data_IF_016934687356
#
_entry.id   IF_016934687356
#
_cell.length_a   1.000
_cell.length_b   1.000
_cell.length_c   1.000
_cell.angle_alpha   90.00
_cell.angle_beta   90.00
_cell.angle_gamma   90.00
#
_symmetry.space_group_name_H-M   'P 1'
#
loop_
_entity.id
_entity.type
_entity.pdbx_description
1 polymer ?
#
# COMPACT_ATOMS: atom_id res chain seq x y z
N UNK A 1 51.14 -55.21 -16.94
CA UNK A 1 49.57 -54.76 -16.01
C UNK A 1 49.75 -54.58 -14.96
N UNK A 2 49.61 -53.73 -15.04
CA UNK A 2 49.63 -52.62 -13.17
C UNK A 2 48.58 -51.79 -12.85
N UNK A 3 47.86 -52.38 -12.16
CA UNK A 3 47.17 -51.70 -11.26
C UNK A 3 47.38 -50.75 -10.32
N UNK A 4 46.67 -49.35 -10.43
CA UNK A 4 47.27 -48.35 -9.46
C UNK A 4 45.78 -48.15 -8.66
N UNK A 5 45.57 -48.69 -7.33
CA UNK A 5 44.96 -47.69 -6.20
C UNK A 5 44.18 -46.58 -6.20
N UNK A 6 43.02 -46.41 -6.36
CA UNK A 6 42.31 -45.50 -5.91
C UNK A 6 42.38 -45.41 -4.52
N UNK A 7 43.18 -44.38 -4.04
CA UNK A 7 42.90 -43.70 -2.73
C UNK A 7 41.25 -42.53 -2.84
N UNK A 8 40.51 -43.19 -2.05
CA UNK A 8 38.95 -42.34 -1.79
C UNK A 8 39.48 -41.66 -0.37
N UNK A 9 39.54 -40.65 -0.35
CA UNK A 9 39.84 -39.39 0.86
C UNK A 9 38.02 -39.25 1.26
N UNK A 10 37.63 -39.83 2.61
CA UNK A 10 36.21 -39.06 3.31
C UNK A 10 36.70 -37.93 3.53
N UNK A 11 35.70 -37.16 3.08
CA UNK A 11 35.96 -35.28 3.78
C UNK A 11 34.65 -35.59 4.40
N UNK A 12 34.97 -35.83 6.37
CA UNK A 12 33.70 -35.46 6.71
C UNK A 12 32.88 -34.36 7.27
N UNK A 13 32.04 -33.99 6.67
CA UNK A 13 31.33 -32.66 6.65
C UNK A 13 30.29 -32.83 8.15
N UNK A 14 30.97 -31.44 8.48
CA UNK A 14 30.03 -31.34 10.10
C UNK A 14 28.70 -31.44 9.59
N UNK A 15 27.78 -32.69 10.52
CA UNK A 15 26.14 -32.23 10.74
C UNK A 15 26.02 -30.95 11.73
N UNK A 16 26.00 -29.57 11.03
CA UNK A 16 25.27 -28.71 11.63
C UNK A 16 24.14 -29.14 12.22
N UNK A 17 23.68 -29.45 13.46
CA UNK A 17 22.73 -29.63 14.04
C UNK A 17 21.57 -28.24 14.47
N UNK A 18 20.87 -27.92 13.26
CA UNK A 18 20.15 -26.93 13.18
C UNK A 18 18.81 -27.12 14.40
N UNK A 19 19.40 -26.62 15.31
CA UNK A 19 18.18 -26.28 16.61
C UNK A 19 16.67 -25.35 15.84
N UNK A 20 15.40 -25.91 16.05
CA UNK A 20 14.58 -25.04 15.41
C UNK A 20 14.19 -24.16 16.76
N UNK A 21 14.71 -23.16 16.41
CA UNK A 21 13.76 -21.52 16.88
C UNK A 21 12.37 -21.96 16.84
N UNK A 22 12.27 -22.56 17.76
CA UNK A 22 10.29 -22.33 17.72
C UNK A 22 10.28 -21.04 19.00
N UNK A 23 10.08 -19.91 17.69
CA UNK A 23 9.50 -18.39 17.91
C UNK A 23 8.31 -18.63 18.70
N UNK A 24 7.69 -19.34 20.10
CA UNK A 24 6.86 -19.01 20.48
C UNK A 24 5.91 -17.79 20.58
N UNK A 25 5.59 -17.92 19.21
CA UNK A 25 4.57 -16.12 19.37
C UNK A 25 3.18 -16.45 20.49
N UNK A 26 3.42 -15.54 21.67
CA UNK A 26 2.49 -15.06 22.36
C UNK A 26 1.48 -14.30 21.58
N UNK A 27 0.76 -14.94 20.97
CA UNK A 27 -0.05 -13.86 20.27
C UNK A 27 -1.15 -13.72 21.23
N UNK A 28 -1.16 -12.48 21.57
CA UNK A 28 -2.51 -12.28 22.19
C UNK A 28 -3.60 -11.89 21.59
N UNK A 29 -4.06 -12.36 22.41
CA UNK A 29 -5.59 -12.57 21.61
C UNK A 29 -6.33 -11.54 22.76
N UNK A 30 -6.89 -10.62 21.97
CA UNK A 30 -7.65 -9.70 22.36
C UNK A 30 -9.32 -9.90 21.78
N UNK A 31 -9.95 -9.18 23.00
CA UNK A 31 -11.45 -9.34 22.81
C UNK A 31 -11.89 -8.27 21.71
N UNK A 32 -13.04 -8.01 21.36
CA UNK A 32 -13.61 -7.16 20.51
C UNK A 32 -13.60 -5.57 21.18
N UNK A 33 -13.97 -5.41 22.55
CA UNK A 33 -13.93 -4.39 23.23
C UNK A 33 -12.80 -4.02 23.77
N UNK A 34 -11.43 -4.74 23.68
CA UNK A 34 -10.19 -4.01 23.73
C UNK A 34 -9.56 -4.34 22.52
N UNK A 35 -10.06 -4.56 21.52
CA UNK A 35 -9.06 -4.25 19.81
C UNK A 35 -9.98 -2.81 20.01
N UNK A 36 -11.23 -2.28 20.59
CA UNK A 36 -12.12 -1.05 20.21
C UNK A 36 -11.21 -0.13 21.16
N UNK A 37 -11.18 -0.28 22.51
CA UNK A 37 -9.91 0.44 23.26
C UNK A 37 -8.78 0.78 22.36
N UNK A 38 -8.15 -0.42 22.63
CA UNK A 38 -6.89 0.26 22.19
C UNK A 38 -7.29 0.96 20.18
N UNK A 39 -7.65 0.43 19.27
CA UNK A 39 -8.26 1.61 18.68
C UNK A 39 -8.08 3.23 18.85
N UNK A 40 -9.19 3.47 20.11
CA UNK A 40 -8.79 4.33 20.30
C UNK A 40 -8.20 5.15 20.92
N UNK A 41 -7.27 4.40 21.55
CA UNK A 41 -5.75 5.07 22.31
C UNK A 41 -4.47 4.84 21.03
N UNK A 42 -4.46 4.33 19.85
CA UNK A 42 -4.18 4.70 19.39
C UNK A 42 -4.41 6.00 18.14
N UNK A 43 -5.42 5.71 17.81
CA UNK A 43 -6.31 7.52 17.29
C UNK A 43 -5.41 8.24 17.81
N UNK A 44 -5.27 8.49 19.00
CA UNK A 44 -4.95 9.86 19.63
C UNK A 44 -3.05 10.18 19.44
N UNK A 45 -2.94 8.77 19.11
CA UNK A 45 -0.96 8.51 18.00
C UNK A 45 -1.11 8.68 17.11
N UNK A 46 -2.01 8.55 16.08
CA UNK A 46 -2.03 9.15 14.65
C UNK A 46 -1.12 10.17 14.57
N UNK A 47 0.09 9.78 13.83
CA UNK A 47 0.99 11.14 12.93
C UNK A 47 1.58 11.03 11.55
N UNK A 48 1.73 11.52 11.47
CA UNK A 48 2.87 11.35 9.91
C UNK A 48 4.56 11.71 10.33
N UNK A 49 5.47 10.62 10.63
CA UNK A 49 6.82 10.85 10.84
C UNK A 49 7.66 10.48 9.45
N UNK A 50 7.76 12.06 8.56
CA UNK A 50 8.81 12.11 8.29
C UNK A 50 9.94 11.90 7.87
N UNK A 51 10.56 11.63 9.36
CA UNK A 51 11.87 11.43 9.31
C UNK A 51 12.10 9.84 8.93
N UNK A 52 10.95 9.01 9.13
CA UNK A 52 11.13 7.53 9.24
C UNK A 52 10.33 7.06 7.77
N UNK A 53 9.67 8.17 6.97
CA UNK A 53 8.86 8.33 5.49
C UNK A 53 9.84 7.58 4.28
N UNK A 54 9.17 6.92 3.49
CA UNK A 54 10.05 6.64 2.35
C UNK A 54 10.16 7.79 1.34
N UNK A 55 11.17 8.01 0.30
CA UNK A 55 11.02 8.98 -0.07
C UNK A 55 11.51 8.79 -1.93
N UNK A 56 10.27 8.40 -2.74
CA UNK A 56 10.21 8.34 -3.90
C UNK A 56 11.01 9.43 -4.99
N UNK A 57 12.01 9.21 -4.62
CA UNK A 57 13.26 10.53 -5.36
C UNK A 57 13.39 10.26 -7.31
N UNK A 58 12.98 8.68 -7.70
CA UNK A 58 13.10 8.05 -8.95
C UNK A 58 11.62 7.78 -9.86
N UNK A 59 10.69 8.58 -9.15
CA UNK A 59 9.80 8.35 -10.09
C UNK A 59 9.84 9.15 -11.51
N UNK A 60 10.09 8.93 -12.48
CA UNK A 60 10.30 9.49 -14.09
C UNK A 60 9.35 10.06 -14.41
N UNK A 61 8.94 11.12 -13.57
CA UNK A 61 7.69 12.14 -13.92
C UNK A 61 7.78 12.62 -15.35
N UNK A 62 8.50 12.03 -16.42
CA UNK A 62 8.41 12.44 -18.18
C UNK A 62 7.51 11.44 -18.29
N UNK A 63 7.39 10.51 -17.89
CA UNK A 63 6.70 9.48 -18.64
C UNK A 63 4.99 8.67 -18.39
N UNK A 64 5.23 9.70 -16.96
CA UNK A 64 4.11 9.47 -16.21
C UNK A 64 2.64 10.42 -16.71
N UNK A 65 1.43 10.33 -16.78
CA UNK A 65 0.33 11.55 -16.39
C UNK A 65 0.06 11.91 -14.77
N UNK A 66 -0.09 13.06 -14.97
CA UNK A 66 -0.43 13.68 -13.21
C UNK A 66 -0.45 15.03 -13.74
N UNK A 67 -1.61 15.35 -12.23
CA UNK A 67 -2.07 16.62 -12.50
C UNK A 67 -1.54 17.54 -10.94
N UNK A 68 -1.31 18.70 -10.71
CA UNK A 68 -0.37 19.34 -9.53
C UNK A 68 -2.14 19.90 -9.03
N UNK A 69 -2.05 20.02 -7.95
CA UNK A 69 -3.15 20.56 -6.98
C UNK A 69 -2.85 20.95 -5.35
N UNK A 70 -4.06 21.20 -4.70
CA UNK A 70 -4.08 21.95 -3.60
C UNK A 70 -4.63 21.04 -2.67
N UNK A 71 -4.47 20.14 -1.61
CA UNK A 71 -5.67 19.39 -0.99
C UNK A 71 -6.53 20.59 -0.32
N UNK A 72 -7.92 20.15 -0.44
CA UNK A 72 -8.67 20.94 0.15
C UNK A 72 -9.29 20.33 1.42
N UNK A 73 -9.57 18.98 1.43
CA UNK A 73 -9.92 18.30 2.47
C UNK A 73 -9.69 16.95 2.42
N UNK A 74 -10.38 16.04 3.29
CA UNK A 74 -10.28 14.59 3.41
C UNK A 74 -11.72 14.34 3.80
N UNK A 75 -12.70 13.53 2.98
CA UNK A 75 -13.27 12.82 3.18
C UNK A 75 -13.47 11.51 4.23
N UNK A 76 -12.75 10.66 3.88
CA UNK A 76 -12.03 10.01 4.72
C UNK A 76 -10.16 9.38 4.48
N UNK A 77 -9.95 8.52 4.89
CA UNK A 77 -8.59 7.78 4.93
C UNK A 77 -8.00 7.47 3.56
N UNK A 78 -8.76 7.80 2.31
CA UNK A 78 -8.59 6.95 0.77
C UNK A 78 -9.12 8.16 0.08
N UNK A 79 -10.15 9.02 0.66
CA UNK A 79 -10.57 9.85 -0.76
C UNK A 79 -10.17 11.48 -0.05
N UNK A 80 -9.46 12.53 -0.72
CA UNK A 80 -9.47 13.90 -0.84
C UNK A 80 -9.59 14.38 -1.89
N UNK A 81 -10.02 15.57 -1.49
CA UNK A 81 -10.20 16.48 -2.55
C UNK A 81 -9.64 17.73 -2.96
N UNK A 82 -9.04 17.67 -3.68
CA UNK A 82 -8.17 19.14 -4.61
C UNK A 82 -9.20 20.05 -5.33
N UNK A 83 -8.20 21.04 -5.15
CA UNK A 83 -8.50 22.60 -5.83
C UNK A 83 -7.46 22.87 -6.38
N UNK A 84 -7.48 23.99 -7.52
CA UNK A 84 -6.36 24.95 -7.66
C UNK A 84 -6.06 23.91 -8.16
N UNK A 85 -6.10 23.16 -9.45
CA UNK A 85 -5.68 21.85 -10.05
C UNK A 85 -5.47 22.10 -11.45
N UNK A 86 -3.96 21.68 -11.65
CA UNK A 86 -3.27 22.24 -12.71
C UNK A 86 -2.53 21.35 -13.69
N UNK A 87 -1.88 21.60 -14.68
CA UNK A 87 -1.35 20.73 -15.81
C UNK A 87 0.04 20.66 -15.17
N UNK A 88 0.23 18.90 -15.16
CA UNK A 88 1.98 18.59 -15.22
C UNK A 88 2.83 19.24 -16.25
N UNK A 89 3.91 19.31 -15.98
CA UNK A 89 5.24 19.87 -16.89
C UNK A 89 5.61 19.17 -17.72
N UNK A 90 4.92 17.78 -18.34
CA UNK A 90 5.43 17.39 -19.28
C UNK A 90 4.15 16.99 -20.35
N UNK A 91 4.73 16.91 -21.35
CA UNK A 91 3.85 16.69 -22.57
C UNK A 91 2.39 16.23 -22.12
N UNK A 92 2.64 14.49 -21.98
CA UNK A 92 1.33 14.09 -21.59
C UNK A 92 0.69 14.29 -20.82
N UNK A 93 0.97 14.79 -19.57
CA UNK A 93 0.11 15.53 -18.38
C UNK A 93 -0.63 16.92 -18.63
N UNK A 94 0.34 18.07 -19.62
CA UNK A 94 -0.54 19.04 -20.27
C UNK A 94 -1.56 18.42 -21.46
N UNK A 95 -1.68 17.66 -21.64
CA UNK A 95 -2.61 16.74 -23.09
C UNK A 95 -3.71 16.21 -22.25
N UNK A 96 -3.77 15.47 -21.36
CA UNK A 96 -4.11 14.93 -20.28
C UNK A 96 -5.18 16.00 -19.18
N UNK A 97 -4.68 17.13 -19.32
CA UNK A 97 -5.61 18.55 -18.51
C UNK A 97 -6.31 18.92 -19.39
N UNK A 98 -5.70 19.35 -20.77
CA UNK A 98 -6.36 19.92 -21.55
C UNK A 98 -7.62 19.02 -22.15
N UNK A 99 -7.66 18.16 -22.23
CA UNK A 99 -8.59 17.43 -22.60
C UNK A 99 -9.76 16.92 -21.25
N UNK A 100 -9.32 17.54 -20.23
CA UNK A 100 -10.40 17.42 -19.33
C UNK A 100 -10.71 18.56 -18.11
N UNK A 101 -9.73 19.29 -18.70
CA UNK A 101 -9.96 20.85 -18.11
C UNK A 101 -11.10 21.28 -17.31
N UNK A 102 -12.25 21.54 -18.22
CA UNK A 102 -13.62 21.57 -17.81
C UNK A 102 -14.31 21.33 -16.19
N UNK A 103 -13.44 19.82 -16.07
CA UNK A 103 -13.80 19.31 -14.64
C UNK A 103 -12.70 19.17 -13.87
N UNK A 104 -11.45 19.53 -14.12
CA UNK A 104 -10.33 19.57 -13.13
C UNK A 104 -10.54 20.90 -12.58
N UNK A 105 -10.71 21.97 -13.33
CA UNK A 105 -11.02 23.06 -12.65
C UNK A 105 -12.15 23.48 -11.46
N UNK A 106 -12.84 22.43 -11.57
CA UNK A 106 -13.99 22.39 -10.39
C UNK A 106 -13.55 21.84 -9.28
N UNK A 107 -12.60 21.48 -9.49
CA UNK A 107 -11.87 20.63 -7.90
C UNK A 107 -12.36 18.81 -8.18
N UNK A 108 -11.47 18.28 -7.66
CA UNK A 108 -11.36 16.82 -8.20
C UNK A 108 -11.49 15.71 -6.85
N UNK A 109 -12.72 15.18 -6.94
CA UNK A 109 -12.51 13.83 -5.37
C UNK A 109 -11.27 12.92 -6.05
N UNK A 110 -10.13 12.21 -5.53
CA UNK A 110 -9.23 11.10 -5.78
C UNK A 110 -9.70 10.12 -4.89
N UNK A 111 -9.91 9.00 -6.17
CA UNK A 111 -9.65 7.88 -5.68
C UNK A 111 -8.42 7.24 -5.26
N UNK A 112 -7.51 6.99 -4.16
CA UNK A 112 -6.02 6.44 -3.85
C UNK A 112 -5.96 5.54 -4.52
N UNK A 113 -5.64 5.54 -4.87
CA UNK A 113 -4.51 4.04 -5.77
C UNK A 113 -4.18 2.71 -5.01
N UNK A 114 -4.19 1.74 -4.97
CA UNK A 114 -3.78 -0.01 -4.18
C UNK A 114 -4.26 0.48 -2.68
N UNK A 115 -4.78 1.17 -2.38
CA UNK A 115 -5.72 0.99 -0.73
C UNK A 115 -7.47 1.03 -1.22
N UNK A 116 -7.28 0.90 0.06
CA UNK A 116 -8.78 0.85 0.85
C UNK A 116 -9.02 0.88 2.81
N UNK A 117 -9.55 1.77 2.51
CA UNK A 117 -9.51 2.72 3.89
C UNK A 117 -10.25 1.66 4.68
N UNK A 118 -11.06 1.63 5.77
CA UNK A 118 -11.64 0.83 6.67
C UNK A 118 -13.39 2.37 6.38
N UNK A 119 -14.46 1.90 6.64
CA UNK A 119 -15.76 2.98 6.39
C UNK A 119 -16.07 3.70 7.50
N UNK A 120 -16.36 5.20 7.04
CA UNK A 120 -17.03 5.98 7.64
C UNK A 120 -18.66 5.74 7.62
N UNK A 121 -18.84 5.31 6.90
CA UNK A 121 -20.31 5.26 6.48
C UNK A 121 -20.58 3.98 5.22
N UNK A 122 -21.59 3.41 5.72
CA UNK A 122 -21.84 2.24 4.48
C UNK A 122 -23.09 3.02 3.46
N UNK A 123 -23.40 2.55 2.41
CA UNK A 123 -25.01 3.09 1.78
C UNK A 123 -25.89 2.13 1.94
N UNK A 124 -27.11 2.47 2.12
CA UNK A 124 -28.44 2.13 2.72
C UNK A 124 -28.42 2.32 4.17
N UNK A 125 -27.64 2.68 5.03
CA UNK A 125 -27.91 2.89 6.35
C UNK A 125 -27.57 1.57 6.96
N UNK A 126 -26.72 0.97 6.34
CA UNK A 126 -26.11 -0.17 7.28
C UNK A 126 -25.03 0.04 8.80
N UNK A 127 -25.30 -0.20 9.51
CA UNK A 127 -24.26 0.25 11.09
C UNK A 127 -23.61 0.08 10.50
N UNK A 128 -22.06 1.08 10.98
CA UNK A 128 -21.24 0.27 10.75
C UNK A 128 -20.49 -0.34 11.90
N UNK A 129 -19.64 -1.28 12.23
CA UNK A 129 -19.09 -1.79 13.58
C UNK A 129 -18.78 -0.73 14.26
N UNK A 130 -18.39 -0.84 15.57
CA UNK A 130 -17.92 -0.12 16.50
C UNK A 130 -16.55 -0.12 16.24
N UNK A 131 -15.48 -1.10 16.03
CA UNK A 131 -14.17 -1.27 15.74
C UNK A 131 -14.17 -1.15 14.23
N UNK A 132 -14.26 -1.33 13.44
CA UNK A 132 -14.64 -0.33 11.74
C UNK A 132 -14.20 0.63 11.96
N UNK A 133 -15.12 1.52 12.44
CA UNK A 133 -15.47 3.15 12.94
C UNK A 133 -14.21 3.62 13.53
N UNK A 134 -14.00 2.98 14.48
CA UNK A 134 -12.56 3.32 15.24
C UNK A 134 -11.36 3.56 14.02
N UNK A 135 -11.03 2.62 13.70
CA UNK A 135 -10.45 2.43 12.78
C UNK A 135 -10.13 3.23 11.46
N UNK A 136 -11.20 3.69 10.39
CA UNK A 136 -11.87 4.47 9.94
C UNK A 136 -11.46 6.28 10.40
N UNK A 137 -11.91 6.00 11.42
CA UNK A 137 -11.04 7.44 12.00
C UNK A 137 -9.38 7.44 11.96
N UNK A 138 -8.78 6.77 12.60
CA UNK A 138 -7.49 6.75 12.79
C UNK A 138 -6.87 6.60 11.33
N UNK A 139 -7.50 6.39 10.38
CA UNK A 139 -7.24 6.47 8.89
C UNK A 139 -7.70 7.23 8.14
N UNK A 140 -8.39 7.43 8.37
CA UNK A 140 -9.13 9.63 8.17
C UNK A 140 -8.14 10.61 9.15
N UNK A 141 -7.72 10.39 10.21
CA UNK A 141 -6.80 11.18 10.68
C UNK A 141 -5.69 11.49 9.83
N UNK A 142 -5.13 10.01 9.93
CA UNK A 142 -3.91 9.78 9.31
C UNK A 142 -3.85 10.75 7.84
N UNK A 143 -4.69 10.71 6.78
CA UNK A 143 -4.82 11.69 6.09
C UNK A 143 -4.35 13.03 6.45
N UNK A 144 -5.68 13.91 7.18
CA UNK A 144 -5.88 14.89 7.52
C UNK A 144 -4.30 15.55 8.57
N UNK A 145 -3.22 14.80 8.91
CA UNK A 145 -2.18 14.95 9.50
C UNK A 145 -0.64 14.77 8.92
N UNK A 146 -1.04 14.34 7.39
CA UNK A 146 -0.19 13.91 6.92
C UNK A 146 0.10 14.90 5.52
N UNK A 147 -0.72 15.17 4.92
CA UNK A 147 -1.25 16.45 3.67
C UNK A 147 -2.12 16.91 4.42
N UNK A 148 -1.80 18.58 4.81
CA UNK A 148 -2.54 19.24 5.16
C UNK A 148 -3.47 20.41 3.93
N UNK A 149 -4.30 20.98 4.43
CA UNK A 149 -5.07 21.72 3.88
C UNK A 149 -4.29 22.58 3.22
N UNK A 150 -4.24 23.00 2.01
CA UNK A 150 -3.90 24.34 1.41
C UNK A 150 -2.24 23.55 0.70
N UNK A 151 -1.73 22.52 1.27
CA UNK A 151 -0.56 21.36 1.06
C UNK A 151 -0.46 21.55 -0.75
N UNK A 152 0.42 21.71 -1.41
CA UNK A 152 0.19 20.85 -2.57
C UNK A 152 0.50 19.68 -2.80
N UNK A 153 0.45 19.10 -3.59
CA UNK A 153 0.18 17.63 -4.01
C UNK A 153 0.41 17.64 -5.38
N UNK A 154 1.25 16.57 -6.10
CA UNK A 154 0.79 15.63 -7.47
C UNK A 154 0.14 14.23 -7.34
N UNK A 155 -0.53 14.44 -8.39
CA UNK A 155 -1.94 12.67 -8.32
C UNK A 155 -0.90 12.57 -9.80
N UNK A 156 -0.59 10.91 -9.20
CA UNK A 156 0.10 10.38 -10.73
C UNK A 156 -1.42 9.71 -11.40
N UNK A 157 -1.29 9.23 -12.32
CA UNK A 157 -3.22 9.19 -13.09
C UNK A 157 -2.85 7.66 -14.06
N UNK A 158 -3.55 6.85 -14.43
CA UNK A 158 -3.84 6.16 -15.37
C UNK A 158 -4.76 6.90 -16.23
N UNK A 159 -5.50 8.03 -15.70
CA UNK A 159 -6.74 9.21 -16.17
C UNK A 159 -8.08 7.96 -16.82
N UNK A 160 -8.34 6.80 -15.31
CA UNK A 160 -9.37 6.01 -15.97
C UNK A 160 -10.39 6.87 -14.82
N UNK A 161 -11.38 6.98 -15.29
CA UNK A 161 -12.63 7.75 -14.59
C UNK A 161 -13.11 6.80 -13.57
N UNK A 162 -13.21 6.75 -12.44
CA UNK A 162 -14.03 6.03 -11.31
C UNK A 162 -15.36 7.02 -11.13
N UNK A 163 -16.20 6.51 -11.45
CA UNK A 163 -17.73 7.66 -11.40
C UNK A 163 -17.00 9.09 -11.63
N UNK A 164 -17.14 9.79 -10.36
CA UNK A 164 -16.71 11.05 -10.55
C UNK A 164 -15.41 11.92 -9.63
N UNK A 165 -14.64 10.21 -8.91
CA UNK A 165 -13.46 10.05 -9.16
C UNK A 165 -12.83 10.35 -9.66
N UNK A 166 -11.23 10.64 -9.62
CA UNK A 166 -9.98 10.35 -10.61
C UNK A 166 -9.38 9.36 -9.26
N UNK A 167 -8.48 8.32 -10.37
CA UNK A 167 -8.22 7.46 -9.73
C UNK A 167 -6.51 8.14 -9.81
N UNK A 168 -6.03 7.61 -8.42
CA UNK A 168 -4.24 7.48 -9.10
C UNK A 168 -3.54 8.02 -7.65
N UNK A 169 -2.22 7.81 -7.26
CA UNK A 169 -1.25 7.70 -6.02
C UNK A 169 -0.97 9.39 -6.42
N UNK A 170 -1.23 9.60 -4.69
CA UNK A 170 -0.82 11.41 -4.31
C UNK A 170 0.69 11.31 -3.18
N UNK A 171 1.24 12.04 -4.35
CA UNK A 171 2.56 12.81 -3.53
C UNK A 171 2.87 13.80 -3.64
N UNK A 172 3.58 13.78 -2.11
CA UNK A 172 3.37 15.33 -1.49
C UNK A 172 4.96 15.67 -0.66
N UNK A 173 5.24 16.36 0.00
CA UNK A 173 6.31 16.92 0.43
C UNK A 173 6.77 17.71 -0.65
N UNK A 174 8.13 18.73 -0.48
CA UNK A 174 8.69 19.77 -0.73
C UNK A 174 8.57 19.94 -2.45
N UNK A 175 8.98 18.41 -2.54
CA UNK A 175 9.42 17.61 -4.17
C UNK A 175 8.54 16.60 -4.79
N UNK A 176 7.72 16.15 -3.93
CA UNK A 176 6.32 15.24 -4.31
C UNK A 176 7.44 13.86 -3.79
N UNK A 177 8.37 14.02 -3.20
CA UNK A 177 8.91 12.94 -2.85
C UNK A 177 8.25 11.60 -2.13
N UNK A 178 7.46 12.01 -1.45
CA UNK A 178 6.24 11.53 -0.27
C UNK A 178 5.16 10.66 -1.09
N UNK A 179 4.96 9.65 -0.85
CA UNK A 179 3.81 8.72 -1.71
C UNK A 179 2.52 8.18 -0.90
N UNK A 180 1.43 8.55 -0.96
CA UNK A 180 0.28 8.87 0.35
C UNK A 180 0.24 7.10 0.81
N UNK A 181 -0.52 6.12 -0.12
CA UNK A 181 -0.93 5.02 0.04
C UNK A 181 0.31 4.12 1.01
N UNK A 182 1.87 4.08 0.24
CA UNK A 182 2.68 3.83 0.91
C UNK A 182 3.12 4.18 2.52
N UNK A 183 2.89 6.06 2.95
CA UNK A 183 2.86 6.15 4.19
C UNK A 183 1.90 5.66 4.82
N UNK A 184 0.40 5.59 4.97
CA UNK A 184 -0.90 5.19 5.21
C UNK A 184 -0.55 3.41 5.62
N UNK A 185 0.16 2.72 4.46
CA UNK A 185 0.38 1.03 5.03
C UNK A 185 1.15 1.10 5.93
N UNK A 186 1.87 1.67 5.78
CA UNK A 186 3.31 1.82 6.70
C UNK A 186 3.29 1.68 8.15
N UNK A 187 2.22 3.00 8.29
CA UNK A 187 1.78 3.30 9.66
C UNK A 187 0.43 2.19 10.33
N UNK A 188 0.37 1.03 9.26
CA UNK A 188 -1.18 0.08 9.69
C UNK A 188 -1.89 0.63 9.95
N UNK A 189 -2.66 1.59 8.95
CA UNK A 189 -4.15 1.85 9.22
C UNK A 189 -4.95 1.66 7.91
N UNK A 190 -4.34 1.27 6.92
CA UNK A 190 -4.78 0.40 5.91
C UNK A 190 -4.42 -0.96 5.80
N UNK A 191 -4.66 -1.91 4.97
CA UNK A 191 -4.94 -2.78 4.04
C UNK A 191 -4.47 -2.23 2.88
N UNK A 192 -3.65 -3.00 1.96
CA UNK A 192 -3.26 -2.93 0.21
C UNK A 192 -4.08 -3.22 -0.18
N UNK A 193 -4.72 -2.70 -2.02
CA UNK A 193 -5.33 -3.84 -2.40
C UNK A 193 -4.52 -4.38 -3.31
N UNK A 194 -4.46 -6.35 -3.19
CA UNK A 194 -4.27 -7.26 -3.70
C UNK A 194 -4.86 -7.22 -5.08
N UNK A 195 -5.97 -6.63 -5.64
CA UNK A 195 -6.71 -6.82 -6.70
C UNK A 195 -6.25 -6.21 -7.80
N UNK A 196 -5.34 -5.63 -7.64
CA UNK A 196 -4.63 -4.09 -8.67
C UNK A 196 -3.18 -5.00 -8.69
N UNK A 197 -2.57 -5.23 -7.79
CA UNK A 197 -1.05 -5.46 -7.62
C UNK A 197 -0.59 -6.74 -8.83
N UNK A 198 -1.72 -7.69 -9.00
CA UNK A 198 -1.53 -8.88 -10.57
C UNK A 198 -1.54 -7.56 -11.69
N UNK A 199 -2.66 -6.73 -11.34
CA UNK A 199 -2.65 -6.14 -12.85
C UNK A 199 -1.39 -5.35 -13.16
N UNK A 200 -0.72 -4.89 -12.24
CA UNK A 200 0.43 -3.95 -12.36
C UNK A 200 1.67 -4.80 -12.92
N UNK A 201 1.50 -6.34 -13.39
CA UNK A 201 2.67 -7.02 -13.35
C UNK A 201 2.25 -7.67 -14.55
N UNK A 202 1.17 -8.19 -15.53
CA UNK A 202 1.60 -9.40 -16.03
C UNK A 202 1.28 -8.25 -17.84
N UNK A 203 0.90 -7.68 -18.14
CA UNK A 203 0.68 -7.03 -19.21
C UNK A 203 1.42 -5.77 -19.89
N UNK A 204 2.20 -5.28 -19.28
CA UNK A 204 3.14 -3.83 -18.93
C UNK A 204 2.35 -2.55 -19.36
N UNK A 205 1.11 -2.57 -19.22
CA UNK A 205 0.42 -1.01 -19.34
C UNK A 205 0.47 0.11 -18.35
N UNK A 206 1.00 -0.06 -16.91
CA UNK A 206 0.32 0.70 -16.01
C UNK A 206 1.45 1.20 -15.27
N UNK A 207 1.80 2.24 -15.76
CA UNK A 207 3.27 2.83 -15.03
C UNK A 207 3.01 3.40 -13.50
N UNK A 208 1.72 4.03 -13.52
CA UNK A 208 0.95 4.37 -12.02
C UNK A 208 0.65 2.90 -10.91
N UNK A 209 0.42 2.02 -11.22
CA UNK A 209 0.44 0.59 -10.31
C UNK A 209 1.49 0.30 -10.00
N UNK A 210 2.68 0.21 -11.03
CA UNK A 210 3.68 -0.13 -11.10
C UNK A 210 4.71 0.31 -9.71
N UNK A 211 5.10 1.52 -9.95
CA UNK A 211 5.49 2.67 -9.29
C UNK A 211 4.85 2.38 -8.07
N UNK A 212 3.91 2.49 -7.29
CA UNK A 212 2.93 2.23 -6.43
C UNK A 212 2.99 0.91 -5.19
N UNK A 213 2.85 -0.40 -6.14
CA UNK A 213 2.86 -1.68 -5.63
C UNK A 213 4.04 -2.08 -4.99
N UNK A 214 5.25 -1.65 -5.46
CA UNK A 214 6.28 -2.19 -4.76
C UNK A 214 6.65 -1.09 -3.08
N UNK A 215 6.35 -0.28 -3.57
CA UNK A 215 6.15 0.99 -2.24
C UNK A 215 5.47 -0.30 -1.13
N UNK A 216 4.34 0.03 -1.46
CA UNK A 216 3.27 -0.70 -0.61
C UNK A 216 3.83 -1.94 -0.20
N UNK A 217 4.12 -2.61 -0.74
CA UNK A 217 4.91 -4.57 -0.39
C UNK A 217 6.39 -3.79 0.57
N UNK A 218 6.94 -3.10 1.17
CA UNK A 218 7.72 -2.63 1.73
C UNK A 218 7.10 -2.16 2.68
N UNK A 219 6.22 -0.85 2.60
CA UNK A 219 5.25 -0.57 3.86
C UNK A 219 4.65 -1.23 4.51
N UNK A 220 3.96 -2.05 3.87
CA UNK A 220 3.37 -3.44 4.46
C UNK A 220 4.37 -4.61 4.92
N UNK A 221 5.38 -4.89 4.80
CA UNK A 221 6.21 -5.80 5.50
C UNK A 221 6.52 -5.16 6.72
N UNK A 222 7.30 -3.77 6.87
CA UNK A 222 7.41 -2.75 7.90
C UNK A 222 6.51 -2.85 9.10
N UNK A 223 5.22 -2.50 8.16
CA UNK A 223 3.91 -2.09 9.42
C UNK A 223 3.97 -3.35 10.09
N UNK A 224 3.72 -4.67 9.16
CA UNK A 224 3.31 -5.77 10.44
C UNK A 224 4.75 -5.95 11.24
N UNK A 225 6.52 -5.71 10.51
CA UNK A 225 7.17 -6.37 11.70
C UNK A 225 7.15 -5.94 12.67
N UNK A 226 6.96 -4.03 12.76
CA UNK A 226 7.14 -3.08 13.69
C UNK A 226 5.86 -3.17 14.29
N UNK A 227 4.96 -4.11 14.10
CA UNK A 227 3.37 -3.69 15.01
C UNK A 227 2.96 -2.01 15.03
N UNK A 228 2.81 -1.37 13.39
CA UNK A 228 2.36 -0.16 13.39
C UNK A 228 1.01 -0.47 13.54
N UNK A 229 0.50 0.78 13.96
CA UNK A 229 -1.03 1.00 13.65
C UNK A 229 -2.04 -0.70 14.42
N UNK A 230 -3.13 -0.80 13.65
CA UNK A 230 -4.01 -1.96 13.83
C UNK A 230 -2.65 -3.86 14.09
N UNK A 231 -1.50 -3.66 13.64
CA UNK A 231 -1.08 -4.69 13.79
C UNK A 231 -0.89 -5.15 14.82
N UNK A 232 -0.34 -4.14 16.25
CA UNK A 232 -0.48 -3.86 17.01
C UNK A 232 -1.22 -5.00 18.33
N UNK A 233 -2.26 -5.33 17.58
CA UNK A 233 -3.39 -5.88 17.54
C UNK A 233 -3.74 -7.15 17.49
N UNK A 234 -4.08 -7.52 15.97
CA UNK A 234 -4.51 -7.84 15.21
C UNK A 234 -3.28 -8.96 15.13
N UNK A 235 -3.59 -10.21 14.48
CA UNK A 235 -2.10 -11.38 14.38
C UNK A 235 -1.77 -11.08 12.98
N UNK A 236 -3.10 -11.45 12.01
CA UNK A 236 -2.74 -11.21 10.53
C UNK A 236 -4.10 -10.77 9.74
N UNK A 237 -3.94 -11.04 8.44
CA UNK A 237 -4.75 -10.11 7.87
C UNK A 237 -5.87 -10.28 7.72
N UNK A 238 -6.09 -11.88 8.35
CA UNK A 238 -7.12 -12.80 8.61
C UNK A 238 -8.07 -12.76 9.70
N UNK A 239 -7.14 -12.02 10.59
CA UNK A 239 -8.01 -11.61 11.68
C UNK A 239 -8.13 -10.30 12.01
N UNK A 240 -7.79 -9.45 10.39
CA UNK A 240 -8.43 -8.41 10.60
C UNK A 240 -9.41 -8.16 9.56
N UNK A 241 -9.98 -9.43 8.98
CA UNK A 241 -10.53 -9.31 7.51
C UNK A 241 -11.73 -10.27 7.77
N UNK A 242 -11.37 -11.50 8.11
CA UNK A 242 -12.72 -12.17 8.37
C UNK A 242 -13.14 -12.74 10.04
N UNK A 243 -12.27 -11.92 10.94
CA UNK A 243 -13.19 -12.83 12.12
C UNK A 243 -14.13 -11.70 12.52
N UNK A 244 -15.13 -12.13 13.42
CA UNK A 244 -16.42 -11.24 13.69
C UNK A 244 -16.03 -10.20 14.18
N UNK A 245 -14.77 -10.02 15.17
CA UNK A 245 -13.75 -8.53 15.85
C UNK A 245 -12.87 -7.92 14.74
N UNK A 246 -12.83 -8.98 13.57
CA UNK A 246 -11.93 -7.58 12.29
C UNK A 246 -12.49 -6.88 11.75
N UNK A 247 -11.70 -5.71 11.13
CA UNK A 247 -11.55 -4.31 10.81
C UNK A 247 -13.12 -4.55 9.64
N UNK A 248 -12.75 -5.42 8.27
CA UNK A 248 -13.44 -5.20 7.40
C UNK A 248 -14.21 -6.29 7.05
N UNK A 249 -15.34 -7.22 7.70
CA UNK A 249 -16.32 -7.59 7.75
C UNK A 249 -17.01 -7.57 7.21
N UNK A 250 -17.55 -5.77 7.17
CA UNK A 250 -18.68 -5.67 6.02
C UNK A 250 -18.96 -5.92 4.74
N UNK A 251 -17.11 -6.15 4.34
CA UNK A 251 -17.52 -6.15 2.62
C UNK A 251 -16.67 -7.52 2.28
N UNK A 252 -17.11 -8.48 2.70
CA UNK A 252 -16.54 -9.70 2.34
C UNK A 252 -17.72 -10.13 1.27
N UNK A 253 -17.36 -10.01 0.07
CA UNK A 253 -17.77 -10.17 -1.10
C UNK A 253 -17.75 -9.37 -2.33
N UNK A 254 -17.07 -7.90 -2.27
CA UNK A 254 -16.88 -6.79 -3.37
C UNK A 254 -15.52 -7.17 -4.64
N UNK A 255 -15.10 -8.45 -4.52
CA UNK A 255 -14.29 -8.98 -5.25
C UNK A 255 -12.82 -8.05 -4.98
N UNK A 256 -12.10 -7.73 -3.98
CA UNK A 256 -10.95 -7.31 -3.21
C UNK A 256 -10.53 -8.59 -2.59
N UNK A 257 -8.89 -8.49 -3.17
CA UNK A 257 -7.62 -9.19 -2.68
C UNK A 257 -7.13 -8.35 -1.96
N UNK A 258 -6.79 -8.71 -0.45
CA UNK A 258 -5.72 -8.16 0.28
C UNK A 258 -4.50 -9.02 0.36
N UNK A 259 -3.53 -8.10 0.47
CA UNK A 259 -2.34 -8.88 0.26
C UNK A 259 -1.46 -9.71 1.43
N UNK A 260 -1.32 -10.74 1.36
CA UNK A 260 -0.91 -11.40 2.17
C UNK A 260 0.33 -12.21 2.81
N UNK A 261 1.09 -12.15 3.74
CA UNK A 261 2.03 -13.15 3.95
C UNK A 261 1.99 -14.53 3.85
N UNK A 262 0.74 -14.96 4.09
CA UNK A 262 0.65 -16.45 3.82
C UNK A 262 -0.97 -16.56 3.04
N UNK A 263 -0.61 -18.20 2.52
CA UNK A 263 -1.27 -18.45 1.42
C UNK A 263 -2.53 -18.64 2.32
N UNK A 264 -3.55 -18.12 2.48
CA UNK A 264 -4.67 -18.36 2.80
C UNK A 264 -5.58 -19.28 2.22
N UNK A 265 -5.32 -20.26 1.26
CA UNK A 265 -6.12 -21.04 -0.25
C UNK A 265 -7.45 -20.03 -0.40
N UNK A 266 -7.46 -19.01 0.18
CA UNK A 266 -9.02 -18.40 -0.40
C UNK A 266 -8.92 -17.02 -1.02
N UNK A 267 -9.79 -17.27 -2.32
CA UNK A 267 -9.71 -16.40 -3.01
C UNK A 267 -9.45 -14.45 -2.65
N UNK A 268 -10.01 -14.49 -1.13
CA UNK A 268 -9.66 -13.01 -1.45
C UNK A 268 -8.55 -12.25 -0.94
N UNK A 269 -7.51 -13.05 -1.11
CA UNK A 269 -5.79 -12.88 -0.81
C UNK A 269 -4.84 -13.13 -2.02
N UNK A 270 -4.10 -11.94 -2.16
CA UNK A 270 -2.90 -11.98 -2.81
C UNK A 270 -1.64 -12.36 -1.40
N UNK A 271 -0.54 -13.33 -2.17
CA UNK A 271 0.82 -13.18 -1.70
C UNK A 271 1.58 -12.41 -2.21
N UNK A 272 2.60 -11.58 -1.12
CA UNK A 272 3.57 -11.40 -1.72
C UNK A 272 4.19 -12.00 -2.92
N UNK A 273 4.74 -13.02 -2.14
CA UNK A 273 5.44 -13.76 -3.10
C UNK A 273 4.86 -13.83 -4.59
N UNK A 274 3.27 -14.29 -4.60
CA UNK A 274 2.88 -13.73 -6.01
C UNK A 274 3.31 -12.35 -6.68
N UNK A 275 3.00 -10.93 -5.88
CA UNK A 275 3.26 -10.29 -6.55
C UNK A 275 4.84 -10.11 -7.04
N UNK A 276 5.69 -10.10 -6.07
CA UNK A 276 7.32 -9.95 -6.27
C UNK A 276 7.59 -10.90 -7.36
N UNK A 277 6.99 -12.18 -7.33
CA UNK A 277 7.55 -13.26 -8.69
C UNK A 277 6.82 -12.80 -10.06
N UNK A 278 5.71 -11.90 -9.93
CA UNK A 278 5.51 -11.19 -11.23
C UNK A 278 6.04 -10.15 -11.44
N UNK A 279 6.66 -9.45 -10.66
CA UNK A 279 7.72 -8.01 -10.91
C UNK A 279 8.79 -8.97 -11.52
N UNK A 280 9.40 -9.66 -10.89
CA UNK A 280 10.40 -10.42 -11.41
C UNK A 280 10.20 -10.86 -13.17
N UNK A 281 9.18 -11.81 -13.25
CA UNK A 281 8.67 -12.02 -14.69
C UNK A 281 8.54 -11.26 -15.64
N UNK A 282 8.35 -9.65 -15.54
CA UNK A 282 8.23 -8.70 -16.07
C UNK A 282 10.32 -8.13 -16.73
N UNK A 283 10.94 -8.72 -15.70
CA UNK A 283 12.44 -8.82 -16.47
C UNK A 283 13.06 -9.58 -17.39
N UNK A 284 12.37 -10.47 -17.49
CA UNK A 284 12.99 -11.31 -17.70
C UNK A 284 12.50 -11.35 -19.30
N UNK A 285 11.09 -11.11 -19.42
CA UNK A 285 10.38 -10.45 -20.44
C UNK A 285 10.83 -9.21 -21.65
N UNK A 286 11.07 -8.05 -20.79
CA UNK A 286 11.17 -7.33 -21.21
C UNK A 286 13.02 -6.52 -21.46
N UNK A 287 13.81 -7.11 -20.75
CA UNK A 287 15.21 -7.05 -20.56
C UNK A 287 15.65 -5.99 -20.07
N UNK A 288 14.68 -5.45 -19.05
CA UNK A 288 15.00 -4.11 -18.38
C UNK A 288 14.97 -4.42 -16.59
N UNK A 289 15.58 -4.45 -16.45
CA UNK A 289 15.64 -4.61 -14.67
C UNK A 289 14.66 -3.88 -13.90
N UNK A 290 13.87 -4.46 -12.74
CA UNK A 290 13.46 -3.73 -11.61
C UNK A 290 13.93 -2.47 -11.06
N UNK A 291 15.03 -2.64 -10.93
CA UNK A 291 15.66 -1.29 -10.47
C UNK A 291 15.80 0.02 -11.78
N UNK A 292 15.33 -0.13 -12.97
CA UNK A 292 15.22 0.29 -13.79
C UNK A 292 13.93 1.23 -14.06
N UNK A 293 12.92 1.00 -13.14
CA UNK A 293 11.87 1.73 -12.83
C UNK A 293 11.48 1.55 -11.43
N UNK A 294 11.55 0.90 -10.63
CA UNK A 294 11.27 0.58 -9.53
C UNK A 294 12.02 1.22 -8.62
N UNK A 295 11.54 2.54 -7.87
CA UNK A 295 11.98 2.84 -6.32
C UNK A 295 12.92 1.85 -5.54
N UNK A 296 13.72 1.41 -5.13
CA UNK A 296 14.19 1.48 -4.20
C UNK A 296 13.94 1.99 -2.47
N UNK A 297 12.91 2.04 -1.86
CA UNK A 297 13.04 2.93 -0.48
C UNK A 297 14.51 3.09 -0.14
N UNK A 298 15.44 3.88 -0.23
CA UNK A 298 17.04 3.70 0.30
C UNK A 298 16.75 4.59 1.60
N UNK A 299 16.16 3.83 2.64
CA UNK A 299 16.92 4.71 4.27
C UNK A 299 18.17 5.23 4.21
N UNK A 300 18.67 6.46 3.83
CA UNK A 300 19.41 7.08 4.60
C UNK A 300 19.32 6.66 5.50
N UNK A 301 20.42 5.21 6.15
CA UNK A 301 20.93 5.93 7.38
C UNK A 301 21.53 6.69 7.84
#
# INVERSE_FOLDING_TARGET
MISKKLKLSLIAIPFVLSVPFIVASCAKNYTIEQKIQKGKEELDKVKFDEKSAYKFSDVDWSKVKYIEGELDKWADGDTPYLKNITAGDNEISRLFYKQNEAELKKGKKIRVLGIDTPEKALPGNIEIKPIELVWAQAASKFGEVTILPNQKVRVMTDGQPSYDRLVGSIYFGDKFEYEYSTEIVRAGYTLPNGSEALKATLDGEDLPSYYQSYGIVLAYKEAKKKQNGFWKIFNDEYDVTNNTSGIYISRQNNGWKIYSDKDFSDEGFTTIEQIIKANLRFEENKGKKISDFVYIPVNKR
#
